data_IF_084784340032
#
_entry.id   IF_084784340032
#
_cell.length_a   1.000
_cell.length_b   1.000
_cell.length_c   1.000
_cell.angle_alpha   90.00
_cell.angle_beta   90.00
_cell.angle_gamma   90.00
#
_symmetry.space_group_name_H-M   'P 1'
#
loop_
_entity.id
_entity.type
_entity.pdbx_description
1 polymer ?
#
# COMPACT_ATOMS: atom_id res chain seq x y z
N UNK A 1 11.44 -22.10 21.51
CA UNK A 1 10.47 -23.06 20.72
C UNK A 1 10.15 -23.76 22.43
N UNK A 2 8.89 -24.25 22.52
CA UNK A 2 8.61 -25.44 23.51
C UNK A 2 9.01 -26.49 22.91
N UNK A 3 10.28 -27.25 23.46
CA UNK A 3 10.06 -28.69 23.44
C UNK A 3 9.04 -29.69 23.59
N UNK A 4 8.36 -29.13 24.23
CA UNK A 4 7.08 -30.58 24.53
C UNK A 4 5.89 -29.98 23.71
N UNK A 5 5.64 -28.28 23.47
CA UNK A 5 3.95 -28.55 22.99
C UNK A 5 4.63 -27.28 21.13
N UNK A 6 5.75 -27.68 21.02
CA UNK A 6 5.86 -26.72 19.88
C UNK A 6 5.79 -25.24 20.13
N UNK A 7 5.07 -24.75 20.82
CA UNK A 7 5.35 -22.87 20.92
C UNK A 7 6.28 -22.20 21.06
N UNK A 8 5.84 -20.97 20.38
CA UNK A 8 7.13 -20.15 20.67
C UNK A 8 6.37 -19.37 21.67
N UNK A 9 7.97 -19.06 22.62
CA UNK A 9 7.72 -17.84 23.48
C UNK A 9 7.33 -16.88 23.20
N UNK A 10 6.30 -16.48 24.16
CA UNK A 10 6.46 -14.86 24.12
C UNK A 10 6.86 -13.92 24.20
N UNK A 11 8.27 -13.73 24.77
CA UNK A 11 9.42 -13.07 24.64
C UNK A 11 10.59 -13.28 23.44
N UNK A 12 10.19 -13.96 22.42
CA UNK A 12 10.84 -13.79 21.48
C UNK A 12 10.24 -14.10 19.93
N UNK A 13 8.73 -13.77 20.31
CA UNK A 13 8.11 -13.68 19.17
C UNK A 13 8.12 -12.38 18.54
N UNK A 14 7.82 -12.18 17.24
CA UNK A 14 7.30 -11.39 16.61
C UNK A 14 6.26 -10.95 16.18
N UNK A 15 5.55 -11.74 15.99
CA UNK A 15 4.23 -12.20 15.70
C UNK A 15 3.74 -13.02 16.20
N UNK A 16 2.09 -12.87 15.43
CA UNK A 16 0.96 -13.79 16.48
C UNK A 16 0.06 -13.76 15.43
N UNK A 17 -0.85 -15.26 15.12
CA UNK A 17 -2.13 -15.26 14.82
C UNK A 17 -2.95 -16.12 15.75
N UNK A 18 -4.07 -15.29 16.46
CA UNK A 18 -4.65 -15.65 17.18
C UNK A 18 -3.62 -15.79 18.88
N UNK A 19 -3.76 -17.22 19.11
CA UNK A 19 -3.07 -17.14 20.21
C UNK A 19 -1.36 -17.55 19.95
N UNK A 20 -1.98 -17.93 18.56
CA UNK A 20 -0.12 -19.02 18.08
C UNK A 20 1.14 -17.92 17.93
N UNK A 21 2.00 -17.52 18.53
CA UNK A 21 3.30 -17.41 18.27
C UNK A 21 4.42 -17.63 17.01
N UNK A 22 4.53 -16.39 16.57
CA UNK A 22 6.16 -16.91 15.08
C UNK A 22 6.97 -15.81 15.46
N UNK A 23 7.95 -16.77 15.49
CA UNK A 23 9.85 -16.41 15.17
C UNK A 23 9.80 -15.29 14.25
N UNK A 24 9.24 -15.43 13.27
CA UNK A 24 9.53 -14.84 11.89
C UNK A 24 8.43 -14.20 11.50
N UNK A 25 8.36 -12.68 10.80
CA UNK A 25 7.14 -12.30 9.77
C UNK A 25 7.16 -13.36 8.58
N UNK A 26 7.71 -13.77 8.26
CA UNK A 26 8.06 -14.72 6.85
C UNK A 26 7.00 -16.15 7.45
N UNK A 27 7.48 -16.94 8.53
CA UNK A 27 6.52 -18.09 9.24
C UNK A 27 5.14 -17.65 9.93
N UNK A 28 4.79 -16.50 10.35
CA UNK A 28 3.33 -16.21 10.58
C UNK A 28 2.58 -15.84 8.78
N UNK A 29 3.19 -15.12 8.04
CA UNK A 29 2.82 -14.69 6.82
C UNK A 29 2.38 -16.31 6.29
N UNK A 30 3.41 -17.13 6.02
CA UNK A 30 3.23 -18.19 5.19
C UNK A 30 1.68 -19.10 6.02
N UNK A 31 1.59 -19.20 7.23
CA UNK A 31 0.50 -19.19 7.85
C UNK A 31 -0.76 -18.92 7.20
N UNK A 32 -1.01 -18.14 6.93
CA UNK A 32 -1.73 -17.08 6.29
C UNK A 32 -3.09 -16.41 7.26
N UNK A 33 -4.09 -15.57 7.43
CA UNK A 33 -4.98 -15.45 8.24
C UNK A 33 -4.57 -13.89 8.78
N UNK A 34 -5.04 -13.60 9.75
CA UNK A 34 -4.73 -12.73 10.73
C UNK A 34 -3.37 -12.25 11.74
N UNK A 35 -2.49 -11.92 10.99
CA UNK A 35 -1.53 -11.52 11.90
C UNK A 35 -1.32 -10.47 12.13
N UNK A 36 -0.47 -10.31 13.90
CA UNK A 36 -0.02 -9.14 14.47
C UNK A 36 1.36 -9.04 14.69
N UNK A 37 1.85 -8.04 14.40
CA UNK A 37 3.09 -7.89 14.80
C UNK A 37 3.30 -6.69 16.39
N UNK A 38 4.24 -8.16 16.80
CA UNK A 38 4.46 -7.60 18.35
C UNK A 38 5.89 -7.29 18.63
N UNK A 39 6.44 -7.36 17.83
CA UNK A 39 7.81 -6.52 17.73
C UNK A 39 8.24 -6.11 16.55
N UNK A 40 9.11 -5.15 16.38
CA UNK A 40 9.95 -4.41 15.06
C UNK A 40 10.16 -5.66 14.66
N UNK A 41 10.86 -5.96 12.96
CA UNK A 41 11.16 -6.74 12.47
C UNK A 41 11.88 -6.15 11.40
N UNK A 42 13.23 -6.76 11.97
CA UNK A 42 14.10 -6.42 10.30
C UNK A 42 14.66 -7.36 9.25
N UNK A 43 13.75 -7.29 8.14
CA UNK A 43 14.54 -8.23 7.22
C UNK A 43 15.17 -8.34 5.86
N UNK A 44 15.93 -9.73 5.70
CA UNK A 44 17.06 -9.62 4.93
C UNK A 44 17.12 -10.29 3.58
N UNK A 45 15.85 -10.61 3.60
CA UNK A 45 15.20 -11.06 2.17
C UNK A 45 13.42 -10.55 2.40
N UNK A 46 12.74 -10.61 1.15
CA UNK A 46 11.87 -10.10 1.17
C UNK A 46 10.15 -11.04 1.81
N UNK A 47 9.45 -10.77 2.59
CA UNK A 47 8.65 -11.32 3.08
C UNK A 47 7.27 -11.50 1.95
N UNK A 48 7.52 -13.04 1.71
CA UNK A 48 6.34 -13.46 0.25
C UNK A 48 4.88 -13.77 0.92
N UNK A 49 4.08 -12.63 0.05
CA UNK A 49 2.45 -12.99 0.46
C UNK A 49 1.93 -13.85 -0.81
N UNK A 50 1.40 -15.11 -0.49
CA UNK A 50 1.37 -15.99 -1.64
C UNK A 50 -0.47 -16.47 -0.91
N UNK A 51 -0.85 -16.05 -0.24
CA UNK A 51 -2.17 -16.32 0.58
C UNK A 51 -2.80 -15.31 0.91
N UNK A 52 -3.84 -15.52 1.46
CA UNK A 52 -4.85 -14.34 2.12
C UNK A 52 -4.26 -14.30 3.56
N UNK A 53 -3.90 -12.98 3.55
CA UNK A 53 -3.32 -12.45 5.09
C UNK A 53 -3.95 -11.13 5.40
N UNK A 54 -4.10 -10.76 6.44
CA UNK A 54 -4.45 -9.66 7.49
C UNK A 54 -3.50 -9.12 8.15
N UNK A 55 -2.79 -8.20 8.01
CA UNK A 55 -1.24 -7.67 8.65
C UNK A 55 -1.79 -6.78 9.63
N UNK A 56 -1.69 -7.00 10.68
CA UNK A 56 -1.34 -5.56 11.72
C UNK A 56 -0.83 -5.34 12.49
N UNK A 57 0.39 -4.05 11.82
CA UNK A 57 1.52 -3.52 11.98
C UNK A 57 1.39 -3.39 13.44
N UNK A 58 0.09 -2.81 13.82
CA UNK A 58 -0.06 -2.54 15.42
C UNK A 58 1.16 -1.43 16.15
N UNK A 59 1.66 -0.52 15.70
CA UNK A 59 2.57 0.11 15.55
C UNK A 59 3.90 -0.01 15.58
N UNK A 60 4.56 -1.09 14.78
CA UNK A 60 5.64 -1.60 15.08
C UNK A 60 6.01 -1.10 13.26
N UNK A 61 7.47 -1.65 13.65
CA UNK A 61 7.97 -0.97 11.85
C UNK A 61 8.34 -2.30 11.52
N UNK A 62 8.64 -2.60 10.16
CA UNK A 62 9.15 -3.47 9.20
C UNK A 62 10.60 -2.76 8.70
N UNK A 63 11.85 -2.99 8.51
CA UNK A 63 12.91 -2.64 7.83
C UNK A 63 13.84 -3.49 7.30
N UNK A 64 14.92 -3.24 6.83
CA UNK A 64 15.83 -3.99 6.50
C UNK A 64 17.16 -2.98 6.43
N UNK A 65 18.54 -3.43 7.23
CA UNK A 65 19.41 -3.08 7.13
C UNK A 65 20.49 -3.39 5.86
N UNK A 66 20.83 -4.85 5.58
CA UNK A 66 20.98 -5.44 4.14
C UNK A 66 20.36 -4.96 3.24
N UNK A 67 21.37 -4.73 1.98
CA UNK A 67 20.52 -4.91 0.74
C UNK A 67 19.85 -6.30 0.12
N UNK A 68 18.36 -5.87 0.15
CA UNK A 68 17.40 -6.75 -0.46
C UNK A 68 17.13 -6.87 -2.20
N UNK A 69 17.53 -5.47 -2.72
CA UNK A 69 17.22 -5.56 -4.05
C UNK A 69 18.14 -6.38 -5.48
N UNK A 70 17.23 -7.12 -6.19
CA UNK A 70 18.06 -8.62 -6.55
C UNK A 70 16.61 -8.43 -8.04
N UNK A 71 17.03 -7.84 -9.00
CA UNK A 71 16.02 -8.13 -10.06
C UNK A 71 16.14 -9.56 -10.83
N UNK A 72 17.34 -10.33 -10.57
CA UNK A 72 17.03 -11.77 -11.28
C UNK A 72 15.89 -12.47 -10.64
N UNK A 73 15.75 -12.07 -9.30
CA UNK A 73 14.37 -13.05 -8.16
C UNK A 73 13.52 -11.92 -8.59
N UNK A 74 13.17 -11.31 -8.59
CA UNK A 74 12.22 -10.15 -9.02
C UNK A 74 11.99 -9.85 -6.50
N UNK A 75 12.85 -9.69 -6.11
CA UNK A 75 13.28 -9.38 -4.47
C UNK A 75 13.23 -8.17 -4.98
N UNK A 76 12.37 -7.13 -5.05
CA UNK A 76 12.04 -5.80 -5.06
C UNK A 76 11.81 -4.80 -3.85
N UNK A 77 11.09 -5.35 -2.92
CA UNK A 77 10.75 -4.81 -1.46
C UNK A 77 10.96 -5.32 -0.37
N UNK A 78 10.61 -5.21 1.14
CA UNK A 78 10.42 -5.14 2.38
C UNK A 78 8.84 -6.23 2.06
N UNK A 79 8.05 -6.40 1.45
CA UNK A 79 6.72 -7.32 1.34
C UNK A 79 6.54 -7.41 0.05
N UNK A 80 6.14 -8.70 -0.10
CA UNK A 80 6.28 -9.09 -1.95
C UNK A 80 4.97 -9.81 -2.09
N UNK A 81 3.95 -9.37 -2.52
CA UNK A 81 2.26 -9.89 -2.46
C UNK A 81 2.23 -10.87 -3.96
N UNK A 82 2.26 -11.81 -4.11
CA UNK A 82 2.49 -12.70 -5.39
C UNK A 82 1.49 -13.83 -5.36
N UNK A 83 1.50 -14.33 -6.97
CA UNK A 83 0.94 -15.72 -7.16
C UNK A 83 -0.11 -15.96 -6.87
N UNK A 84 -1.20 -14.66 -7.03
CA UNK A 84 -2.43 -14.40 -6.28
C UNK A 84 -2.66 -14.51 -4.60
N UNK A 85 -1.85 -14.05 -4.38
CA UNK A 85 -2.03 -13.46 -2.68
C UNK A 85 -2.76 -12.78 -2.51
N UNK A 86 -3.43 -12.39 -1.20
CA UNK A 86 -4.25 -11.22 -0.88
C UNK A 86 -3.62 -10.66 0.12
N UNK A 87 -3.59 -9.57 0.04
CA UNK A 87 -2.34 -9.05 1.64
C UNK A 87 -3.46 -7.35 1.84
N UNK A 88 -3.85 -7.58 3.01
CA UNK A 88 -4.61 -6.78 3.65
C UNK A 88 -3.63 -6.04 4.58
N UNK A 89 -2.79 -4.58 4.39
CA UNK A 89 -2.15 -4.02 5.26
C UNK A 89 -3.49 -3.13 6.72
N UNK A 90 -3.12 -3.41 7.71
CA UNK A 90 -3.86 -2.75 9.00
C UNK A 90 -2.94 -2.18 10.32
N UNK A 91 -3.40 -1.16 11.03
CA UNK A 91 -2.47 -0.54 12.10
C UNK A 91 -1.70 0.72 11.57
N UNK A 92 -0.88 1.36 12.79
CA UNK A 92 -0.53 2.81 12.75
C UNK A 92 1.03 1.83 12.36
N UNK A 93 2.00 0.81 12.05
CA UNK A 93 3.10 1.04 11.61
C UNK A 93 4.03 1.17 10.73
N UNK A 94 4.65 0.70 10.50
CA UNK A 94 5.57 1.22 9.48
C UNK A 94 6.48 0.47 9.05
N UNK A 95 6.33 0.39 7.33
CA UNK A 95 7.49 -0.38 6.37
C UNK A 95 8.44 1.43 5.97
N UNK A 96 9.91 0.55 6.78
CA UNK A 96 10.98 1.27 6.60
C UNK A 96 12.15 0.60 5.35
N UNK A 97 12.50 1.09 3.93
CA UNK A 97 13.51 0.33 3.41
C UNK A 97 14.47 1.24 3.58
N UNK A 98 15.61 0.18 3.87
CA UNK A 98 17.15 1.07 3.34
C UNK A 98 16.81 1.66 1.99
N UNK A 99 17.69 2.79 2.66
CA UNK A 99 17.92 3.78 1.53
C UNK A 99 18.96 3.14 0.70
N UNK A 100 18.78 3.69 -0.41
CA UNK A 100 19.60 3.07 -2.24
C UNK A 100 19.44 1.86 -2.08
N UNK A 101 17.94 0.93 -1.76
CA UNK A 101 18.00 -0.13 -1.54
C UNK A 101 16.29 -0.59 -2.48
N UNK A 102 15.57 -0.81 -1.89
CA UNK A 102 14.48 -1.42 -2.17
C UNK A 102 13.16 -0.80 -1.85
N UNK A 103 11.55 -1.50 -2.59
CA UNK A 103 10.52 -0.55 -2.41
C UNK A 103 10.04 -0.97 -0.98
N UNK A 104 9.43 -0.38 -0.54
CA UNK A 104 8.34 -1.00 1.38
C UNK A 104 7.04 -2.07 0.42
N UNK A 105 6.68 -2.08 -0.33
CA UNK A 105 5.91 -3.00 -0.62
C UNK A 105 5.33 -3.32 -2.14
N UNK A 106 5.32 -4.34 -2.64
CA UNK A 106 5.33 -5.17 -4.53
C UNK A 106 3.89 -5.57 -4.42
N UNK A 107 3.42 -5.65 -5.82
CA UNK A 107 2.31 -6.52 -6.09
C UNK A 107 2.87 -7.20 -7.59
N UNK A 108 3.23 -8.55 -7.61
CA UNK A 108 3.76 -9.29 -8.61
C UNK A 108 2.48 -10.23 -8.85
N UNK A 109 2.30 -10.79 -10.02
CA UNK A 109 1.70 -12.27 -10.34
C UNK A 109 0.45 -12.25 -10.53
N UNK A 110 -0.44 -11.22 -10.21
CA UNK A 110 -2.28 -11.04 -10.52
C UNK A 110 -2.44 -11.09 -8.83
N UNK A 111 -1.46 -10.54 -8.08
CA UNK A 111 -1.86 -10.65 -6.55
C UNK A 111 -2.69 -9.52 -6.13
N UNK A 112 -3.16 -9.27 -4.88
CA UNK A 112 -3.78 -8.23 -4.86
C UNK A 112 -3.66 -7.12 -3.00
N UNK A 113 -3.64 -6.47 -2.99
CA UNK A 113 -2.99 -5.17 -1.66
C UNK A 113 -4.19 -4.65 -1.84
N UNK A 114 -4.44 -4.34 -0.29
CA UNK A 114 -5.19 -3.30 0.16
C UNK A 114 -4.33 -2.77 1.43
N UNK A 115 -4.21 -1.45 1.15
CA UNK A 115 -3.55 -0.45 2.42
C UNK A 115 -4.95 -0.06 2.81
N UNK A 116 -5.04 -0.57 3.84
CA UNK A 116 -5.90 0.57 5.39
C UNK A 116 -4.99 1.87 5.96
N UNK A 117 -4.23 1.11 6.82
CA UNK A 117 -3.27 2.18 7.13
C UNK A 117 -2.17 2.18 7.29
N UNK A 118 -1.27 3.08 8.02
CA UNK A 118 0.27 3.16 7.78
C UNK A 118 0.70 4.14 7.05
N UNK A 119 2.57 3.99 7.77
CA UNK A 119 3.25 4.67 6.76
C UNK A 119 4.64 3.87 6.01
N UNK A 120 4.76 4.18 4.58
CA UNK A 120 5.19 3.03 3.83
C UNK A 120 6.27 4.48 3.12
N UNK A 121 7.59 3.99 3.47
CA UNK A 121 8.42 4.99 3.22
C UNK A 121 9.49 3.87 1.86
N UNK A 122 9.35 4.24 0.59
CA UNK A 122 10.53 3.28 -0.57
C UNK A 122 11.81 3.96 -0.12
N UNK A 123 12.89 3.32 -1.21
CA UNK A 123 13.44 3.87 -1.97
C UNK A 123 12.99 4.99 -3.00
N UNK A 124 12.91 4.31 -4.01
CA UNK A 124 12.15 4.81 -5.70
C UNK A 124 10.76 4.82 -5.48
N UNK A 125 9.88 3.93 -5.07
CA UNK A 125 8.21 3.38 -4.88
C UNK A 125 8.49 3.17 -3.12
N UNK A 126 7.12 4.18 -3.32
CA UNK A 126 6.41 3.33 -1.98
C UNK A 126 5.54 2.06 -1.54
N UNK A 127 4.96 2.04 -3.03
CA UNK A 127 4.43 0.49 -3.42
C UNK A 127 4.58 0.50 -5.07
N UNK A 128 4.80 -0.42 -5.40
CA UNK A 128 4.72 -0.84 -6.58
C UNK A 128 3.89 -1.95 -7.63
N UNK A 129 3.17 -1.73 -8.10
CA UNK A 129 2.16 -2.33 -8.80
C UNK A 129 2.72 -3.07 -10.57
N UNK A 130 3.69 -4.37 -10.20
CA UNK A 130 4.22 -4.93 -11.50
C UNK A 130 3.16 -5.70 -12.56
N UNK A 131 2.13 -6.52 -11.48
CA UNK A 131 0.60 -7.12 -12.41
C UNK A 131 -0.12 -8.09 -10.89
N UNK A 132 -1.23 -7.05 -10.65
CA UNK A 132 -2.18 -7.40 -10.16
C UNK A 132 -2.68 -5.79 -9.33
N UNK A 133 -3.86 -5.89 -8.38
CA UNK A 133 -4.87 -4.95 -7.90
C UNK A 133 -3.80 -4.33 -6.42
N UNK A 134 -4.10 -3.01 -6.86
CA UNK A 134 -3.47 -2.01 -5.52
C UNK A 134 -4.66 -1.31 -5.30
N UNK A 135 -5.63 -1.38 -3.51
CA UNK A 135 -6.37 -0.57 -3.26
C UNK A 135 -5.80 0.39 -2.08
N UNK A 136 -5.65 1.64 -2.45
CA UNK A 136 -5.31 2.85 -1.08
C UNK A 136 -6.75 3.61 -0.25
N UNK A 137 -6.59 2.83 1.00
CA UNK A 137 -7.45 3.14 1.85
C UNK A 137 -7.32 4.36 2.66
N UNK A 138 -6.20 4.16 2.89
CA UNK A 138 -5.70 5.15 3.81
C UNK A 138 -3.87 5.24 4.01
N UNK A 139 -2.76 5.82 5.21
CA UNK A 139 -1.39 5.64 5.12
C UNK A 139 -1.21 6.99 4.38
N UNK A 140 0.11 6.89 4.70
CA UNK A 140 1.27 7.94 4.93
C UNK A 140 2.27 7.17 3.68
N UNK A 141 2.40 8.22 2.58
CA UNK A 141 3.74 7.08 1.25
C UNK A 141 4.80 8.43 0.94
N UNK A 142 5.79 8.28 1.20
CA UNK A 142 6.98 8.51 0.57
C UNK A 142 7.97 8.12 0.33
N UNK A 143 9.05 8.26 -0.67
CA UNK A 143 10.41 7.89 -1.30
C UNK A 143 11.32 8.70 -0.09
N UNK A 144 12.55 7.89 -0.52
CA UNK A 144 13.98 8.87 0.05
C UNK A 144 14.72 8.62 -1.05
N UNK A 145 14.46 8.00 -2.83
CA UNK A 145 15.64 8.80 -3.67
C UNK A 145 15.36 10.43 -3.68
N UNK A 146 16.41 11.14 -4.00
CA UNK A 146 16.12 12.53 -4.34
C UNK A 146 16.70 12.50 -5.78
N UNK A 147 16.00 12.36 -6.36
CA UNK A 147 16.15 13.12 -7.68
C UNK A 147 16.93 14.54 -8.13
N UNK A 148 17.88 14.92 -9.12
CA UNK A 148 18.36 16.27 -9.54
C UNK A 148 17.71 16.80 -10.11
N UNK A 149 16.87 16.33 -11.22
CA UNK A 149 15.67 16.95 -11.55
C UNK A 149 14.42 16.96 -10.86
N UNK A 150 14.18 18.07 -10.65
CA UNK A 150 12.70 18.71 -9.75
C UNK A 150 11.88 18.00 -10.69
N UNK A 151 11.76 18.22 -11.92
CA UNK A 151 10.38 17.97 -13.01
C UNK A 151 10.39 16.17 -12.60
N UNK A 152 11.06 15.31 -11.99
CA UNK A 152 11.41 13.88 -11.78
C UNK A 152 11.38 13.56 -10.09
N UNK A 153 11.31 14.39 -9.61
CA UNK A 153 11.23 14.33 -7.89
C UNK A 153 9.81 14.02 -7.56
N UNK A 154 9.97 12.89 -7.03
CA UNK A 154 8.62 12.25 -6.34
C UNK A 154 7.46 11.49 -7.18
N UNK A 155 8.02 11.68 -9.12
CA UNK A 155 6.87 10.58 -10.06
C UNK A 155 6.25 9.18 -9.43
N UNK A 156 7.66 8.77 -8.63
CA UNK A 156 7.40 7.08 -8.41
C UNK A 156 7.08 6.95 -7.19
N UNK A 157 6.36 7.46 -6.21
CA UNK A 157 5.22 7.12 -5.17
C UNK A 157 4.36 6.05 -4.72
N UNK A 158 3.47 6.52 -6.01
CA UNK A 158 3.10 4.58 -6.65
C UNK A 158 3.06 4.48 -7.86
N UNK A 159 3.59 3.31 -8.19
CA UNK A 159 3.86 3.06 -9.97
C UNK A 159 3.42 1.60 -10.00
N UNK A 160 3.02 1.65 -11.43
CA UNK A 160 2.23 0.74 -12.21
C UNK A 160 3.32 0.46 -13.40
N UNK A 161 3.41 -0.72 -13.41
CA UNK A 161 4.03 -1.13 -14.57
C UNK A 161 3.35 -0.93 -15.87
N UNK A 162 4.05 0.23 -16.75
CA UNK A 162 3.28 0.50 -18.02
C UNK A 162 2.38 -0.25 -18.84
N UNK A 163 3.11 -1.45 -19.15
CA UNK A 163 2.78 -2.65 -19.60
C UNK A 163 1.04 -3.47 -19.44
N UNK A 164 1.84 -3.35 -18.47
CA UNK A 164 0.26 -4.23 -17.55
C UNK A 164 -0.41 -3.31 -17.16
N UNK A 165 -0.57 -2.00 -17.27
CA UNK A 165 -1.29 -1.15 -16.79
C UNK A 165 -2.35 -0.69 -18.14
N UNK A 166 -1.82 -0.91 -18.94
CA UNK A 166 -2.49 -0.74 -20.18
C UNK A 166 -3.06 -1.77 -21.12
N UNK A 167 -2.30 -3.18 -20.13
CA UNK A 167 -3.09 -4.37 -20.67
C UNK A 167 -4.38 -4.57 -19.93
N UNK A 168 -4.41 -4.03 -18.83
CA UNK A 168 -5.62 -4.09 -17.80
C UNK A 168 -5.27 -5.18 -16.74
N UNK A 169 -4.20 -5.74 -16.84
CA UNK A 169 -3.24 -6.34 -15.83
C UNK A 169 -2.68 -6.22 -14.27
N UNK A 170 -2.60 -4.52 -14.48
CA UNK A 170 -2.05 -4.16 -13.30
C UNK A 170 -3.21 -3.00 -12.93
N UNK A 171 -3.33 -2.58 -11.24
CA UNK A 171 -4.67 -1.46 -11.60
C UNK A 171 -3.92 -0.61 -10.42
N UNK A 172 -4.17 0.56 -9.77
CA UNK A 172 -4.44 1.62 -8.49
C UNK A 172 -5.07 1.99 -8.52
N UNK A 173 -6.30 1.58 -7.69
CA UNK A 173 -7.25 2.91 -6.67
C UNK A 173 -6.62 3.36 -5.53
N UNK A 174 -7.53 4.89 -5.63
CA UNK A 174 -6.62 5.70 -4.20
C UNK A 174 -8.13 6.08 -4.25
N UNK A 175 -8.44 5.79 -2.89
CA UNK A 175 -9.70 6.43 -2.45
C UNK A 175 -9.26 7.09 -0.94
N UNK A 176 -8.21 7.07 -0.15
CA UNK A 176 -7.32 7.81 0.76
C UNK A 176 -6.20 7.74 0.73
N UNK A 177 -5.60 8.34 1.92
CA UNK A 177 -3.91 8.76 2.50
C UNK A 177 -3.67 9.84 2.00
N UNK A 178 -2.13 10.14 2.11
CA UNK A 178 -1.56 11.09 2.09
C UNK A 178 -0.11 11.20 1.19
N UNK A 179 0.22 11.43 0.42
CA UNK A 179 1.65 11.37 -0.52
C UNK A 179 2.23 12.23 -0.47
N UNK A 180 3.75 12.36 0.19
CA UNK A 180 4.51 13.42 -0.18
C UNK A 180 5.11 13.84 -1.54
N UNK A 181 5.11 14.88 -1.99
CA UNK A 181 5.45 15.34 -3.61
C UNK A 181 5.39 14.46 -4.63
N UNK A 182 3.75 13.98 -4.50
CA UNK A 182 2.57 13.26 -5.51
C UNK A 182 1.48 12.97 -5.64
N UNK A 183 1.05 13.45 -6.89
CA UNK A 183 -0.34 13.76 -7.13
C UNK A 183 -0.87 12.55 -7.70
N UNK A 184 -1.84 11.51 -6.75
CA UNK A 184 -2.33 10.43 -7.07
C UNK A 184 -3.32 10.34 -8.43
N UNK A 185 -4.37 12.15 -8.54
CA UNK A 185 -5.01 12.49 -9.79
C UNK A 185 -4.10 13.09 -10.55
N UNK A 186 -2.77 13.34 -10.92
CA UNK A 186 -2.31 13.29 -12.42
C UNK A 186 -0.84 12.80 -12.06
N UNK A 187 -0.77 11.47 -12.02
CA UNK A 187 0.25 11.27 -11.77
C UNK A 187 1.44 11.08 -13.32
N UNK A 188 2.62 11.72 -12.98
CA UNK A 188 3.27 12.15 -14.05
C UNK A 188 4.21 10.93 -14.58
N UNK A 189 4.76 9.71 -13.65
CA UNK A 189 5.19 8.94 -13.74
C UNK A 189 4.46 8.28 -15.03
N UNK A 190 3.34 8.04 -14.89
CA UNK A 190 2.35 6.77 -15.71
C UNK A 190 1.92 7.22 -16.91
N UNK A 191 2.39 9.12 -17.23
CA UNK A 191 1.93 9.86 -18.61
C UNK A 191 0.99 10.51 -17.68
N UNK A 192 1.05 12.01 -18.45
CA UNK A 192 0.48 12.90 -18.22
C UNK A 192 -1.25 12.83 -17.59
N UNK A 193 -1.69 13.04 -16.84
CA UNK A 193 -3.33 12.97 -17.10
C UNK A 193 -3.41 11.67 -16.26
N UNK A 194 -2.62 10.49 -15.74
CA UNK A 194 -2.43 9.57 -15.14
C UNK A 194 -3.01 9.66 -14.02
N UNK A 195 -4.96 9.08 -13.91
CA UNK A 195 -5.43 9.74 -12.86
C UNK A 195 -5.73 7.66 -11.44
N UNK A 196 -5.27 7.49 -10.42
CA UNK A 196 -5.60 6.89 -9.54
C UNK A 196 -6.48 6.95 -8.78
N UNK A 197 -7.17 8.08 -8.68
CA UNK A 197 -8.02 8.30 -7.32
C UNK A 197 -9.05 8.22 -8.17
N UNK A 198 -9.76 6.94 -7.20
CA UNK A 198 -11.32 6.65 -7.68
C UNK A 198 -12.75 7.76 -7.33
N UNK A 199 -13.72 7.56 -8.72
CA UNK A 199 -14.73 8.41 -8.46
C UNK A 199 -15.14 8.68 -7.06
N UNK A 200 -15.82 9.81 -7.21
CA UNK A 200 -16.18 10.08 -5.38
C UNK A 200 -15.57 10.37 -4.29
N UNK A 201 -14.25 10.69 -4.71
CA UNK A 201 -12.77 11.36 -4.31
C UNK A 201 -12.16 12.69 -4.74
N UNK A 202 -11.24 13.13 -4.13
CA UNK A 202 -11.04 13.95 -4.58
C UNK A 202 -9.30 14.15 -3.99
N UNK A 203 -8.16 15.32 -4.52
CA UNK A 203 -6.85 15.30 -4.16
C UNK A 203 -7.29 16.32 -3.05
N UNK A 204 -6.65 16.93 -1.95
CA UNK A 204 -6.52 18.15 -1.33
C UNK A 204 -5.39 18.48 -1.24
N UNK A 205 -4.52 19.66 -1.62
CA UNK A 205 -2.97 20.05 -1.59
C UNK A 205 -2.87 20.60 -0.03
N UNK A 206 -2.45 19.81 0.67
CA UNK A 206 -1.57 20.31 1.89
C UNK A 206 0.21 21.07 1.76
N UNK A 207 0.38 21.93 2.52
CA UNK A 207 1.49 22.59 3.13
C UNK A 207 2.27 21.35 2.57
N UNK A 208 3.63 21.87 2.23
CA UNK A 208 4.68 20.98 1.86
C UNK A 208 4.74 20.05 0.97
N UNK A 209 3.93 20.51 -0.47
CA UNK A 209 4.02 19.83 -1.19
C UNK A 209 3.15 18.28 -1.22
N UNK A 210 2.31 18.39 -0.07
CA UNK A 210 2.05 16.72 0.02
C UNK A 210 0.18 16.75 -0.25
N UNK A 211 -0.13 15.78 -0.72
CA UNK A 211 -1.79 15.38 -1.29
C UNK A 211 -2.24 14.31 -0.93
N UNK A 212 -3.30 15.15 -0.29
CA UNK A 212 -4.45 14.22 0.58
C UNK A 212 -5.78 13.64 -0.19
N UNK A 213 -6.10 12.29 -0.25
CA UNK A 213 -7.18 12.12 -0.74
C UNK A 213 -8.23 11.89 -0.21
N UNK A 214 -9.52 12.35 -0.38
CA UNK A 214 -10.51 12.55 1.07
C UNK A 214 -11.83 12.18 -0.19
N UNK A 215 -12.81 11.64 0.40
CA UNK A 215 -14.18 11.72 0.13
C UNK A 215 -14.68 13.13 -0.46
N UNK A 216 -15.19 12.73 -1.54
CA UNK A 216 -16.15 14.50 -1.53
C UNK A 216 -17.65 13.99 -1.59
N UNK A 217 -18.51 12.90 -0.92
CA UNK A 217 -19.36 12.72 -0.69
C UNK A 217 -19.80 11.82 0.92
N UNK A 218 -20.72 12.15 1.47
CA UNK A 218 -20.90 11.10 2.64
C UNK A 218 -20.92 10.34 2.62
N UNK A 219 -21.20 9.12 1.53
CA UNK A 219 -21.60 7.79 1.70
C UNK A 219 -21.40 7.56 -0.42
N UNK A 220 -21.52 5.90 -0.06
CA UNK A 220 -22.34 5.46 -1.86
C UNK A 220 -20.87 5.11 -2.48
N UNK A 221 -21.14 4.28 -3.06
CA UNK A 221 -20.27 4.07 -4.36
C UNK A 221 -19.87 4.70 -5.90
N UNK A 222 -21.00 5.08 -6.21
CA UNK A 222 -21.32 5.72 -6.76
C UNK A 222 -22.05 5.04 -8.40
N UNK A 223 -22.63 3.86 -7.93
CA UNK A 223 -23.12 2.76 -8.71
C UNK A 223 -25.03 2.97 -8.67
N UNK A 224 -25.58 2.36 -9.25
CA UNK A 224 -27.10 3.01 -9.25
C UNK A 224 -27.90 1.62 -8.05
N UNK A 225 -26.66 0.90 -7.42
CA UNK A 225 -27.49 0.02 -6.36
C UNK A 225 -26.70 0.74 -5.03
N UNK A 226 -25.82 1.36 -5.16
CA UNK A 226 -25.17 2.55 -4.05
C UNK A 226 -24.47 3.61 -4.78
N UNK A 227 -25.74 5.07 -4.45
CA UNK A 227 -25.15 5.94 -5.38
C UNK A 227 -24.42 6.83 -4.28
N UNK A 228 -23.65 7.71 -4.74
CA UNK A 228 -23.08 9.05 -3.86
C UNK A 228 -24.53 9.44 -2.89
N UNK A 229 -24.32 9.66 -1.47
CA UNK A 229 -25.44 10.58 -0.53
C UNK A 229 -24.82 11.59 -0.25
N UNK A 230 -25.37 12.85 -0.76
CA UNK A 230 -25.29 14.23 -0.57
C UNK A 230 -26.19 14.45 0.74
N UNK A 231 -25.04 15.20 1.16
CA UNK A 231 -25.78 15.70 2.93
C UNK A 231 -25.28 17.34 3.17
N UNK A 232 -24.43 17.58 2.57
CA UNK A 232 -23.84 19.45 2.59
C UNK A 232 -24.43 20.01 1.36
N UNK A 233 -24.50 21.13 1.29
CA UNK A 233 -24.28 22.37 -0.06
C UNK A 233 -23.06 21.77 -0.62
N UNK A 234 -21.97 21.95 0.01
CA UNK A 234 -20.68 21.69 -0.76
C UNK A 234 -20.68 20.50 -1.85
N UNK A 235 -20.94 19.35 -0.72
CA UNK A 235 -21.17 17.84 -1.73
C UNK A 235 -21.91 17.96 -2.62
N UNK A 236 -23.33 18.76 -2.52
CA UNK A 236 -24.22 18.95 -3.94
C UNK A 236 -23.17 19.73 -4.91
N UNK A 237 -22.18 20.75 -4.58
CA UNK A 237 -21.83 21.14 -5.62
C UNK A 237 -20.52 20.92 -6.27
N UNK A 238 -20.21 19.56 -5.54
CA UNK A 238 -19.16 18.63 -5.77
C UNK A 238 -19.79 17.63 -7.32
N UNK A 239 -21.11 17.64 -7.41
CA UNK A 239 -22.15 16.51 -8.21
C UNK A 239 -21.60 16.80 -9.84
N UNK A 240 -20.97 17.96 -10.16
CA UNK A 240 -20.43 18.11 -11.57
C UNK A 240 -18.84 17.27 -11.64
N UNK A 241 -18.15 16.95 -11.19
CA UNK A 241 -17.08 16.09 -10.87
C UNK A 241 -17.20 14.83 -10.65
N UNK A 242 -18.54 14.10 -10.74
CA UNK A 242 -19.25 12.83 -10.66
C UNK A 242 -18.87 12.10 -12.28
N UNK A 243 -18.94 13.00 -13.29
CA UNK A 243 -18.61 12.41 -14.62
C UNK A 243 -20.01 11.47 -14.76
N UNK A 244 -21.14 11.86 -14.36
CA UNK A 244 -22.40 10.91 -14.71
C UNK A 244 -22.73 9.72 -13.97
N UNK A 245 -21.81 9.76 -12.85
CA UNK A 245 -21.99 8.80 -11.40
C UNK A 245 -23.50 8.88 -10.89
N UNK A 246 -24.06 8.36 -10.50
CA UNK A 246 -25.27 8.25 -10.00
C UNK A 246 -25.25 8.69 -8.22
N UNK A 247 -25.99 9.90 -8.35
CA UNK A 247 -25.71 10.49 -6.35
C UNK A 247 -27.73 10.77 -6.07
N UNK A 248 -27.54 10.22 -4.68
CA UNK A 248 -29.08 10.57 -3.87
C UNK A 248 -28.70 11.64 -3.03
#
# INVERSE_FOLDING_TARGET
VCTVCGQVKADVAVAKIGSKNYKTLAEAVAAGGDVTLLDNVVVSEPVIVNKTVILNMDGKTISNTTDIWNEATGAWSLISVRNGGDLTITGNGKLQSKANDCFAVDVQGGATLTIENGTFVGNVHAVYVYQGDLTVKGGAYSIQQKYSDPAKADEFVLNCYDKHRTEGTAKIIVTGGTFEKFNPANCKAEGEGTNFVAPGYAVKTLEGEKYQVVALFAGGTGTAADPFLIATSEQFKAIDQLNGAPYC
#
